data_IF_951672516773
#
_entry.id   IF_951672516773
#
_cell.length_a   1.000
_cell.length_b   1.000
_cell.length_c   1.000
_cell.angle_alpha   90.00
_cell.angle_beta   90.00
_cell.angle_gamma   90.00
#
_symmetry.space_group_name_H-M   'P 1'
#
loop_
_entity.id
_entity.type
_entity.pdbx_description
1 polymer ?
#
# COMPACT_ATOMS: atom_id res chain seq x y z
N UNK A 1 -69.38 -29.09 -7.56
CA UNK A 1 -70.26 -30.10 -6.77
C UNK A 1 -70.43 -28.90 -5.49
N UNK A 2 -71.49 -28.58 -4.75
CA UNK A 2 -71.73 -28.49 -3.56
C UNK A 2 -70.64 -27.33 -2.72
N UNK A 3 -71.35 -25.96 -2.44
CA UNK A 3 -72.45 -25.25 -1.51
C UNK A 3 -71.97 -25.88 -0.56
N UNK A 4 -72.18 -24.76 0.59
CA UNK A 4 -73.05 -23.82 1.29
C UNK A 4 -72.36 -23.34 2.49
N UNK A 5 -72.47 -22.06 2.44
CA UNK A 5 -73.76 -21.10 3.38
C UNK A 5 -73.42 -21.22 5.12
N UNK A 6 -73.19 -19.80 4.74
CA UNK A 6 -73.49 -18.48 5.55
C UNK A 6 -74.57 -19.14 6.91
N UNK A 7 -74.07 -18.03 7.97
CA UNK A 7 -74.97 -16.90 8.51
C UNK A 7 -74.45 -16.13 9.78
N UNK A 8 -74.98 -15.18 10.03
CA UNK A 8 -75.23 -14.35 10.38
C UNK A 8 -75.64 -14.25 11.93
N UNK A 9 -75.26 -12.95 12.89
CA UNK A 9 -76.24 -12.54 13.30
C UNK A 9 -76.07 -11.29 14.20
N UNK A 10 -76.35 -10.16 14.04
CA UNK A 10 -76.25 -8.89 14.95
C UNK A 10 -77.28 -9.36 16.02
N UNK A 11 -76.75 -8.03 17.25
CA UNK A 11 -77.79 -7.25 18.09
C UNK A 11 -76.79 -6.99 19.06
N UNK A 12 -76.68 -6.15 19.56
CA UNK A 12 -77.55 -4.99 19.59
C UNK A 12 -77.19 -3.70 21.01
N UNK A 13 -77.06 -2.46 20.93
CA UNK A 13 -76.74 -1.45 21.94
C UNK A 13 -77.33 -1.15 23.31
N UNK A 14 -76.63 -0.72 23.83
CA UNK A 14 -77.14 0.28 25.05
C UNK A 14 -76.46 0.75 26.10
N UNK A 15 -76.36 1.67 25.68
CA UNK A 15 -75.78 2.92 26.26
C UNK A 15 -76.44 3.11 28.06
N UNK A 16 -75.66 3.59 28.73
CA UNK A 16 -75.67 4.43 30.15
C UNK A 16 -74.72 5.22 30.43
N UNK A 17 -74.66 6.39 30.24
CA UNK A 17 -74.25 7.28 31.19
C UNK A 17 -74.13 6.70 32.41
N UNK A 18 -72.74 7.49 33.41
CA UNK A 18 -72.63 7.85 34.49
C UNK A 18 -71.11 8.84 34.68
N UNK A 19 -71.84 10.00 35.07
CA UNK A 19 -71.04 11.33 35.25
C UNK A 19 -70.13 10.68 37.15
N UNK A 20 -68.95 11.03 37.16
CA UNK A 20 -68.39 12.14 38.26
C UNK A 20 -67.20 11.96 38.20
N UNK A 21 -66.93 13.35 38.38
CA UNK A 21 -65.82 13.99 39.24
C UNK A 21 -64.53 13.96 38.89
N UNK A 22 -63.98 14.98 38.97
CA UNK A 22 -62.51 15.69 38.49
C UNK A 22 -61.63 15.40 39.61
N UNK A 23 -60.42 15.21 39.77
CA UNK A 23 -59.61 14.82 40.15
C UNK A 23 -57.95 15.95 39.44
N UNK A 24 -57.76 16.75 39.30
CA UNK A 24 -56.44 17.17 38.26
C UNK A 24 -55.41 16.63 38.65
N UNK A 25 -54.53 15.76 38.17
CA UNK A 25 -53.19 16.05 37.93
C UNK A 25 -52.75 16.57 36.55
N UNK A 26 -51.97 17.44 36.94
CA UNK A 26 -51.18 18.07 36.29
C UNK A 26 -49.70 17.45 35.80
N UNK A 27 -50.16 16.71 34.30
CA UNK A 27 -48.34 15.81 34.22
C UNK A 27 -47.76 17.32 33.31
N UNK A 28 -46.64 17.48 34.02
CA UNK A 28 -45.98 18.63 33.58
C UNK A 28 -45.11 17.72 31.71
N UNK A 29 -45.94 17.99 30.65
CA UNK A 29 -44.75 17.51 29.39
C UNK A 29 -43.85 17.98 29.04
N UNK A 30 -42.88 17.41 29.61
CA UNK A 30 -41.50 17.11 29.67
C UNK A 30 -41.48 17.51 27.93
N UNK A 31 -40.77 18.52 27.41
CA UNK A 31 -40.52 18.51 25.61
C UNK A 31 -39.42 17.22 25.72
N UNK A 32 -39.42 16.10 24.76
CA UNK A 32 -38.39 15.50 24.61
C UNK A 32 -38.56 16.48 23.40
N UNK A 33 -37.18 17.21 23.57
CA UNK A 33 -36.16 17.43 22.57
C UNK A 33 -35.73 16.50 22.09
N UNK A 34 -36.19 14.78 21.81
CA UNK A 34 -34.91 14.00 21.39
C UNK A 34 -35.35 14.51 19.43
N UNK A 35 -34.56 15.61 19.44
CA UNK A 35 -33.85 15.99 17.86
C UNK A 35 -33.33 14.74 17.62
N UNK A 36 -33.98 13.87 16.98
CA UNK A 36 -33.83 12.87 16.00
C UNK A 36 -32.37 13.50 15.22
N UNK A 37 -30.96 13.23 15.70
CA UNK A 37 -29.95 13.98 14.80
C UNK A 37 -29.94 13.10 13.48
N UNK A 38 -30.46 13.82 12.41
CA UNK A 38 -30.72 13.01 11.33
C UNK A 38 -29.54 12.68 11.10
N UNK A 39 -28.85 11.57 10.72
CA UNK A 39 -27.74 10.98 10.29
C UNK A 39 -27.28 11.73 9.06
N UNK A 40 -25.99 12.71 9.15
CA UNK A 40 -25.02 12.90 7.90
C UNK A 40 -25.14 11.78 7.09
N UNK A 41 -25.69 12.18 5.52
CA UNK A 41 -24.93 11.34 5.06
C UNK A 41 -23.27 10.50 4.71
N UNK A 42 -22.97 9.37 4.56
CA UNK A 42 -21.59 9.71 4.77
C UNK A 42 -20.98 9.97 3.72
N UNK A 43 -19.68 10.40 4.07
CA UNK A 43 -18.99 11.47 3.58
C UNK A 43 -17.90 10.22 2.39
N UNK A 44 -18.27 9.95 1.25
CA UNK A 44 -18.00 9.20 0.33
C UNK A 44 -16.08 10.21 -0.26
N UNK A 45 -14.96 8.91 -0.27
CA UNK A 45 -14.13 9.51 -0.48
C UNK A 45 -13.46 8.13 -1.63
N UNK A 46 -13.39 8.67 -2.47
CA UNK A 46 -12.75 7.69 -4.28
C UNK A 46 -11.25 7.81 -3.94
N UNK A 47 -11.03 6.12 -4.00
CA UNK A 47 -9.66 5.86 -4.16
C UNK A 47 -9.29 5.64 -5.13
N UNK A 48 -8.02 5.59 -5.70
CA UNK A 48 -7.56 4.42 -6.94
C UNK A 48 -6.40 4.01 -6.65
N UNK A 49 -6.28 3.04 -7.43
CA UNK A 49 -5.08 2.07 -7.47
C UNK A 49 -4.44 1.23 -8.65
N UNK A 50 -3.43 1.34 -8.93
CA UNK A 50 -2.71 1.02 -10.35
C UNK A 50 -2.89 -0.73 -10.22
N UNK A 51 -2.78 -1.02 -9.45
CA UNK A 51 -2.83 -2.91 -9.11
C UNK A 51 -4.39 -3.36 -9.12
N UNK A 52 -4.53 -4.56 -9.93
CA UNK A 52 -5.76 -5.49 -9.55
C UNK A 52 -5.84 -5.65 -8.21
N UNK A 53 -7.09 -5.75 -8.10
CA UNK A 53 -7.22 -6.14 -6.50
C UNK A 53 -7.16 -7.83 -6.13
N UNK A 54 -6.09 -8.39 -5.55
CA UNK A 54 -5.95 -9.49 -5.29
C UNK A 54 -4.70 -9.56 -4.62
N UNK A 55 -3.57 -9.31 -4.86
CA UNK A 55 -2.82 -9.60 -4.21
C UNK A 55 -2.55 -8.84 -2.21
N UNK A 56 -1.88 -9.46 -1.61
CA UNK A 56 -1.57 -9.34 -0.26
C UNK A 56 -1.70 -7.74 -0.02
N UNK A 57 -1.43 -6.70 -0.72
CA UNK A 57 -1.43 -5.26 0.04
C UNK A 57 -2.82 -5.07 -0.83
N UNK A 58 -3.15 -4.91 -1.94
CA UNK A 58 -4.80 -4.48 -2.14
C UNK A 58 -5.20 -5.36 -1.35
N UNK A 59 -5.72 -6.40 -0.94
CA UNK A 59 -6.55 -7.16 -0.46
C UNK A 59 -6.24 -6.34 1.09
N UNK A 60 -5.14 -6.12 1.72
CA UNK A 60 -4.76 -5.41 3.20
C UNK A 60 -5.64 -4.00 3.44
N UNK A 61 -5.88 -3.35 2.32
CA UNK A 61 -6.73 -2.27 2.40
C UNK A 61 -7.93 -2.57 1.90
N UNK A 62 -8.43 -3.39 1.17
CA UNK A 62 -9.97 -3.42 0.93
C UNK A 62 -10.42 -4.05 1.97
N UNK A 63 -9.57 -4.92 2.52
CA UNK A 63 -10.65 -5.91 3.70
C UNK A 63 -9.91 -5.49 5.05
N UNK A 64 -9.22 -4.87 5.37
CA UNK A 64 -8.41 -4.17 7.11
C UNK A 64 -8.66 -2.62 7.14
N UNK A 65 -7.57 -2.31 6.01
CA UNK A 65 -7.84 -0.84 6.48
C UNK A 65 -9.00 0.20 6.01
N UNK A 66 -9.91 0.01 4.72
CA UNK A 66 -10.53 0.41 4.44
C UNK A 66 -12.01 0.68 5.56
N UNK A 67 -12.29 -0.93 5.70
CA UNK A 67 -13.81 -1.53 6.81
C UNK A 67 -12.74 -0.55 8.21
N UNK A 68 -11.46 -0.22 8.84
CA UNK A 68 -11.33 0.01 9.71
C UNK A 68 -11.68 2.20 9.71
N UNK A 69 -11.18 2.20 8.80
CA UNK A 69 -11.38 3.88 8.91
C UNK A 69 -13.47 4.21 8.82
N UNK A 70 -14.04 3.18 8.18
CA UNK A 70 -15.24 3.28 8.07
C UNK A 70 -16.24 2.99 10.01
N UNK A 71 -15.46 1.81 10.50
CA UNK A 71 -16.06 1.60 11.75
C UNK A 71 -15.48 2.66 12.80
N UNK A 72 -13.90 3.47 12.34
CA UNK A 72 -13.56 4.56 13.49
C UNK A 72 -14.33 5.64 13.51
N UNK A 73 -14.28 5.66 12.13
CA UNK A 73 -15.47 7.08 11.55
C UNK A 73 -16.88 6.76 11.72
N UNK A 74 -17.37 5.82 13.02
CA UNK A 74 -19.05 5.64 13.17
C UNK A 74 -19.58 5.64 11.86
N UNK A 75 -19.27 5.26 10.19
CA UNK A 75 -19.62 5.23 9.25
C UNK A 75 -19.86 6.49 8.67
N UNK A 76 -19.22 7.25 9.38
CA UNK A 76 -19.16 8.65 8.84
C UNK A 76 -18.55 8.89 6.98
N UNK A 77 -17.40 8.30 7.29
CA UNK A 77 -16.25 8.25 5.94
C UNK A 77 -16.96 6.22 5.18
N UNK A 78 -16.76 6.61 3.99
CA UNK A 78 -16.91 5.75 3.17
C UNK A 78 -15.55 5.85 2.40
N UNK A 79 -15.43 4.53 1.77
CA UNK A 79 -14.22 4.63 0.55
C UNK A 79 -14.84 3.82 -0.39
N UNK A 80 -14.55 4.51 -1.56
CA UNK A 80 -15.43 4.07 -2.73
C UNK A 80 -14.23 3.53 -3.81
N UNK A 81 -13.59 2.63 -3.79
CA UNK A 81 -12.47 1.70 -4.34
C UNK A 81 -12.24 1.57 -5.58
N UNK A 82 -11.72 2.15 -6.54
CA UNK A 82 -11.08 1.98 -7.92
C UNK A 82 -10.08 1.06 -8.04
N UNK A 83 -10.21 -0.18 -8.49
CA UNK A 83 -8.55 -1.02 -9.11
C UNK A 83 -8.19 -1.42 -10.32
N UNK A 84 -7.02 -1.76 -10.53
CA UNK A 84 -6.42 -1.58 -11.62
C UNK A 84 -6.29 -0.65 -12.87
N UNK A 85 -6.00 0.52 -12.42
CA UNK A 85 -5.92 1.52 -13.04
C UNK A 85 -6.81 2.16 -13.47
N UNK A 86 -7.93 2.03 -13.41
CA UNK A 86 -9.07 2.15 -13.42
C UNK A 86 -9.50 4.21 -13.83
N UNK A 87 -9.36 5.04 -12.88
CA UNK A 87 -8.61 6.57 -12.88
C UNK A 87 -7.49 6.91 -12.87
N UNK A 88 -6.44 6.16 -12.43
CA UNK A 88 -4.72 6.71 -12.96
C UNK A 88 -4.18 5.37 -12.92
N UNK A 89 -3.47 5.37 -13.97
CA UNK A 89 -2.11 4.18 -14.21
C UNK A 89 -0.95 4.15 -13.12
N UNK A 90 0.12 3.46 -13.08
CA UNK A 90 1.06 3.63 -12.19
C UNK A 90 1.50 4.83 -11.89
N UNK A 91 1.70 5.51 -13.41
CA UNK A 91 2.99 6.86 -13.09
C UNK A 91 2.15 7.74 -13.41
N UNK A 92 0.77 7.63 -13.66
CA UNK A 92 -0.20 9.14 -13.11
C UNK A 92 -1.14 9.20 -11.46
N UNK A 93 -0.72 8.15 -11.02
CA UNK A 93 -1.39 8.28 -9.63
C UNK A 93 -1.01 9.20 -8.92
N UNK A 94 -0.15 10.29 -8.49
CA UNK A 94 0.79 11.12 -7.82
C UNK A 94 -0.25 12.34 -8.31
N UNK A 95 -0.30 12.59 -10.02
CA UNK A 95 -1.04 13.38 -10.52
C UNK A 95 -2.21 13.22 -10.38
N UNK A 96 -3.22 12.13 -10.06
CA UNK A 96 -4.58 11.96 -10.23
C UNK A 96 -4.83 12.62 -8.64
N UNK A 97 -3.75 12.11 -7.40
CA UNK A 97 -4.46 12.31 -6.24
C UNK A 97 -3.87 13.94 -5.84
N UNK A 98 -2.92 14.54 -6.21
CA UNK A 98 -2.51 15.52 -6.51
C UNK A 98 -3.60 17.22 -6.53
N UNK A 99 -4.68 16.53 -7.93
CA UNK A 99 -5.43 17.23 -8.63
C UNK A 99 -6.77 16.86 -8.36
N UNK A 100 -7.33 16.08 -7.14
CA UNK A 100 -8.18 15.69 -6.85
C UNK A 100 -9.16 14.94 -8.27
N UNK A 101 -8.27 14.22 -8.98
CA UNK A 101 -8.89 13.31 -9.89
C UNK A 101 -9.37 12.22 -9.08
N UNK A 102 -9.11 11.75 -8.06
CA UNK A 102 -8.88 11.08 -6.92
C UNK A 102 -8.73 11.28 -5.81
N UNK A 103 -10.02 11.60 -4.77
CA UNK A 103 -9.16 12.08 -2.98
C UNK A 103 -8.40 11.07 -3.03
N UNK A 104 -8.24 10.11 -2.91
CA UNK A 104 -7.07 9.66 -2.44
C UNK A 104 -6.73 7.88 -3.53
N UNK A 105 -5.45 7.81 -3.16
CA UNK A 105 -4.27 7.15 -4.53
C UNK A 105 -2.96 6.62 -3.41
N UNK A 106 -3.03 5.51 -3.88
CA UNK A 106 -1.53 4.51 -3.91
C UNK A 106 -0.73 5.12 -4.74
N UNK A 107 0.81 6.18 -3.46
CA UNK A 107 1.69 6.82 -4.50
C UNK A 107 2.69 5.58 -4.71
N UNK A 108 3.58 5.66 -6.00
CA UNK A 108 4.58 4.75 -5.30
C UNK A 108 5.77 5.51 -5.94
N UNK A 109 6.52 6.03 -4.85
CA UNK A 109 8.00 6.85 -5.41
C UNK A 109 8.86 6.80 -6.29
N UNK A 110 9.23 5.37 -6.15
CA UNK A 110 9.56 5.20 -7.90
C UNK A 110 9.42 5.79 -9.19
N UNK A 111 8.25 6.00 -9.38
CA UNK A 111 7.21 6.22 -10.62
C UNK A 111 7.13 7.54 -10.67
N UNK A 112 7.49 8.29 -9.50
CA UNK A 112 7.49 10.42 -9.45
C UNK A 112 8.58 10.69 -8.49
N UNK A 113 10.39 9.62 -9.39
CA UNK A 113 11.60 10.37 -8.99
C UNK A 113 11.69 11.74 -9.21
N UNK A 114 11.05 12.05 -9.95
CA UNK A 114 10.91 13.88 -10.19
C UNK A 114 10.78 15.17 -9.35
N UNK A 115 9.34 14.08 -8.84
CA UNK A 115 8.00 15.01 -7.80
C UNK A 115 9.13 14.39 -6.25
N UNK A 116 9.18 13.15 -6.33
CA UNK A 116 9.62 12.58 -4.99
C UNK A 116 11.40 12.07 -4.76
N UNK A 117 12.22 13.15 -5.31
CA UNK A 117 13.57 13.06 -4.99
C UNK A 117 14.20 12.57 -3.73
N UNK A 118 13.37 12.63 -2.74
CA UNK A 118 14.05 12.61 -1.39
C UNK A 118 13.60 10.82 -1.33
N UNK A 119 12.39 10.81 -1.78
CA UNK A 119 11.41 9.22 -1.30
C UNK A 119 12.36 8.26 -2.54
N UNK A 120 13.23 8.40 -3.42
CA UNK A 120 14.29 7.49 -3.97
C UNK A 120 15.31 7.06 -3.24
N UNK A 121 15.65 7.61 -1.80
CA UNK A 121 16.43 6.87 -0.58
C UNK A 121 16.10 5.68 -0.31
N UNK A 122 14.86 5.29 -0.40
CA UNK A 122 14.20 4.21 0.50
C UNK A 122 14.85 3.24 -0.51
N UNK A 123 15.08 3.35 -1.47
CA UNK A 123 15.34 1.96 -2.52
C UNK A 123 17.47 1.90 -2.58
N UNK A 124 18.12 2.92 -2.10
CA UNK A 124 19.33 3.13 -2.09
C UNK A 124 20.10 1.86 -1.16
N UNK A 125 19.81 0.92 -0.43
CA UNK A 125 20.02 -0.05 -0.07
C UNK A 125 20.07 -1.31 -0.53
N UNK A 126 21.02 -2.21 -0.32
CA UNK A 126 20.67 -3.61 -1.04
C UNK A 126 20.14 -4.59 -0.28
N UNK A 127 20.22 -4.50 1.44
CA UNK A 127 19.49 -4.84 2.50
C UNK A 127 18.66 -4.29 3.16
N UNK A 128 17.77 -4.87 3.73
CA UNK A 128 16.93 -3.90 4.38
C UNK A 128 16.06 -4.89 5.61
N UNK A 129 15.00 -4.39 6.12
CA UNK A 129 14.27 -5.24 7.35
C UNK A 129 12.89 -5.91 6.66
N UNK A 130 12.05 -7.05 6.97
CA UNK A 130 11.29 -7.81 6.81
C UNK A 130 10.10 -7.18 7.58
N UNK A 131 8.77 -7.36 7.53
CA UNK A 131 7.52 -7.93 8.01
C UNK A 131 7.44 -6.82 8.75
N UNK A 132 6.94 -6.70 10.31
CA UNK A 132 7.11 -5.89 11.40
C UNK A 132 8.26 -4.52 11.49
N UNK A 133 9.26 -5.32 11.48
CA UNK A 133 10.46 -4.31 11.17
C UNK A 133 10.59 -3.35 10.02
N UNK A 134 10.04 -3.53 9.00
CA UNK A 134 9.86 -3.40 7.92
C UNK A 134 8.65 -2.19 8.40
N UNK A 135 7.58 -2.53 8.73
CA UNK A 135 6.81 -1.00 8.80
C UNK A 135 6.94 -0.73 9.65
N UNK A 136 7.98 -0.74 10.67
CA UNK A 136 8.31 0.20 11.89
C UNK A 136 9.22 1.26 11.16
N UNK A 137 10.21 0.97 10.53
CA UNK A 137 11.41 1.81 9.30
C UNK A 137 10.34 2.79 9.15
N UNK A 138 9.22 2.19 8.18
CA UNK A 138 9.01 3.88 7.53
C UNK A 138 8.13 4.59 8.50
N UNK A 139 7.74 3.93 9.33
CA UNK A 139 6.97 4.33 10.38
C UNK A 139 7.77 5.80 10.69
N UNK A 140 8.96 4.97 11.40
CA UNK A 140 10.03 5.91 12.24
C UNK A 140 10.51 6.78 11.35
N UNK A 141 10.65 6.94 9.67
CA UNK A 141 11.47 7.48 9.11
C UNK A 141 10.27 8.60 8.98
N UNK A 142 8.77 8.68 8.92
CA UNK A 142 8.09 9.94 8.87
C UNK A 142 7.82 10.44 9.78
N UNK A 143 8.18 9.97 11.04
CA UNK A 143 8.07 10.62 12.57
C UNK A 143 9.39 10.99 12.52
N UNK A 144 10.53 10.64 12.37
CA UNK A 144 11.94 11.18 12.26
C UNK A 144 12.38 12.24 11.79
N UNK A 145 11.77 12.17 10.62
CA UNK A 145 12.58 13.15 9.31
C UNK A 145 11.77 13.67 8.54
N UNK A 146 11.50 15.07 9.14
CA UNK A 146 10.31 16.16 8.34
C UNK A 146 10.61 16.07 6.64
N UNK A 147 11.22 16.18 6.45
CA UNK A 147 11.96 16.04 4.97
C UNK A 147 11.24 16.00 3.85
N UNK A 148 10.60 14.28 4.34
CA UNK A 148 9.59 13.23 3.79
C UNK A 148 8.13 13.55 3.48
N UNK A 149 7.35 13.99 4.52
CA UNK A 149 6.12 14.44 4.64
C UNK A 149 6.17 15.85 4.40
N UNK A 150 7.20 16.96 4.44
CA UNK A 150 7.22 18.31 3.66
C UNK A 150 7.41 18.09 1.90
N UNK A 151 7.96 16.74 1.72
CA UNK A 151 8.12 16.55 0.13
C UNK A 151 6.71 16.25 -0.65
N UNK A 152 6.06 15.37 0.37
CA UNK A 152 4.57 15.01 -0.04
C UNK A 152 3.78 16.66 0.28
N UNK A 153 3.60 17.22 0.59
CA UNK A 153 3.00 18.59 1.01
C UNK A 153 3.22 19.30 -0.27
N UNK A 154 4.43 19.60 -0.55
CA UNK A 154 4.80 20.50 -1.99
C UNK A 154 3.87 19.90 -3.18
N UNK A 155 3.48 18.65 -3.06
CA UNK A 155 2.91 17.51 -4.16
C UNK A 155 1.20 17.98 -4.06
N UNK A 156 0.67 18.64 -2.63
CA UNK A 156 -0.50 18.74 -2.67
C UNK A 156 -1.65 17.72 -1.87
N UNK A 157 -0.39 16.52 -1.37
CA UNK A 157 -0.62 15.63 -0.93
C UNK A 157 -0.47 15.11 0.58
N UNK A 158 -1.21 14.40 1.50
CA UNK A 158 -1.07 13.86 2.79
C UNK A 158 -1.20 12.08 2.68
N UNK A 159 0.29 11.83 3.52
CA UNK A 159 0.32 10.59 3.54
C UNK A 159 -0.51 9.67 4.65
N UNK A 160 -1.56 8.95 4.19
CA UNK A 160 -2.17 8.45 5.93
C UNK A 160 -1.71 7.20 6.03
N UNK A 161 -1.50 6.16 5.07
CA UNK A 161 -0.42 5.01 5.80
C UNK A 161 0.66 4.42 4.73
N UNK A 162 1.49 4.18 5.36
CA UNK A 162 2.95 3.58 4.89
C UNK A 162 2.82 1.99 4.84
N UNK A 163 1.50 1.47 2.95
CA UNK A 163 2.05 -0.16 2.93
C UNK A 163 3.15 -0.44 2.23
N UNK A 164 3.50 -1.34 2.85
CA UNK A 164 4.89 -1.88 2.09
C UNK A 164 4.83 -3.63 1.02
N UNK A 165 5.60 -3.51 0.45
CA UNK A 165 5.97 -4.43 -0.26
C UNK A 165 6.73 -6.00 0.23
N UNK A 166 6.39 -7.02 -0.33
CA UNK A 166 7.17 -8.19 -0.06
C UNK A 166 9.38 -8.20 -0.61
N UNK A 167 9.82 -9.04 0.18
CA UNK A 167 11.07 -8.64 -0.31
C UNK A 167 11.45 -9.36 -1.87
N UNK A 168 12.46 -9.03 -2.04
CA UNK A 168 12.61 -9.13 -3.46
C UNK A 168 13.34 -10.54 -3.41
N UNK A 169 12.66 -10.94 -5.07
CA UNK A 169 12.83 -11.96 -5.54
C UNK A 169 13.95 -11.44 -7.35
N UNK A 170 14.74 -12.30 -8.00
CA UNK A 170 15.45 -12.76 -8.87
C UNK A 170 15.26 -13.64 -9.52
N UNK A 171 13.90 -13.37 -10.54
CA UNK A 171 13.37 -14.14 -11.60
C UNK A 171 14.35 -14.52 -12.44
N UNK A 172 14.76 -15.58 -13.14
CA UNK A 172 15.62 -16.16 -14.11
C UNK A 172 14.98 -17.07 -15.28
N UNK A 173 15.52 -16.61 -16.27
CA UNK A 173 15.19 -17.67 -17.01
C UNK A 173 15.91 -19.22 -17.41
N UNK A 174 17.14 -18.59 -16.89
CA UNK A 174 18.65 -19.86 -16.57
C UNK A 174 18.23 -20.08 -15.50
N UNK A 175 19.06 -21.46 -14.85
CA UNK A 175 19.34 -21.76 -13.31
C UNK A 175 20.67 -20.78 -13.18
N UNK A 176 20.24 -20.47 -11.71
CA UNK A 176 21.48 -19.45 -11.17
C UNK A 176 21.75 -20.10 -9.29
N UNK A 177 22.54 -20.63 -9.29
CA UNK A 177 23.41 -21.01 -7.91
C UNK A 177 22.99 -19.97 -6.96
N UNK A 178 23.60 -18.41 -7.45
CA UNK A 178 23.48 -17.62 -6.90
C UNK A 178 23.80 -16.09 -7.16
N UNK A 179 23.78 -14.98 -6.49
CA UNK A 179 23.50 -14.00 -7.55
C UNK A 179 24.75 -13.62 -8.43
N UNK A 180 25.56 -14.32 -8.81
CA UNK A 180 26.75 -14.35 -9.41
C UNK A 180 26.25 -14.44 -10.64
N UNK A 181 25.61 -15.30 -10.63
CA UNK A 181 24.81 -15.58 -11.88
C UNK A 181 24.32 -14.43 -12.85
N UNK A 182 23.84 -13.22 -12.20
CA UNK A 182 23.59 -12.03 -12.50
C UNK A 182 24.26 -11.58 -13.82
N UNK A 183 25.67 -11.94 -13.75
CA UNK A 183 27.00 -11.59 -14.56
C UNK A 183 26.59 -11.92 -16.16
N UNK A 184 26.88 -10.42 -16.74
CA UNK A 184 26.39 -10.67 -18.10
C UNK A 184 25.07 -10.71 -19.29
N UNK A 185 24.15 -10.98 -17.71
CA UNK A 185 22.26 -11.27 -18.37
C UNK A 185 21.58 -9.88 -18.26
N UNK A 186 21.05 -9.89 -18.82
CA UNK A 186 20.19 -8.61 -19.52
C UNK A 186 18.79 -8.62 -18.26
N UNK A 187 19.13 -7.88 -17.03
CA UNK A 187 18.28 -7.73 -16.27
C UNK A 187 17.39 -6.14 -16.04
N UNK A 188 15.99 -6.36 -15.42
CA UNK A 188 15.01 -5.28 -15.77
C UNK A 188 15.07 -4.98 -14.27
N UNK A 189 15.04 -3.65 -13.66
CA UNK A 189 14.59 -2.99 -12.88
C UNK A 189 13.89 -1.67 -12.81
N UNK A 190 12.80 -1.59 -12.14
CA UNK A 190 12.22 -0.19 -12.37
C UNK A 190 12.97 1.14 -12.09
N UNK A 191 13.53 0.57 -10.66
CA UNK A 191 14.91 1.72 -10.05
C UNK A 191 15.72 2.19 -10.33
N UNK A 192 16.30 3.33 -10.66
CA UNK A 192 17.52 3.94 -11.31
C UNK A 192 18.39 3.10 -10.20
N UNK A 193 18.45 2.86 -8.46
CA UNK A 193 19.23 2.63 -7.83
C UNK A 193 19.61 1.19 -8.04
N UNK A 194 18.73 0.46 -8.55
CA UNK A 194 18.79 -0.73 -8.57
C UNK A 194 19.29 -1.21 -9.98
N UNK A 195 19.24 -0.31 -11.05
CA UNK A 195 19.93 -0.41 -12.34
C UNK A 195 21.30 -0.27 -12.42
N UNK A 196 21.85 0.46 -11.10
CA UNK A 196 23.30 0.69 -10.95
C UNK A 196 24.30 -0.53 -10.35
N UNK A 197 23.12 -0.85 -9.39
CA UNK A 197 23.39 -1.97 -8.62
C UNK A 197 23.56 -3.27 -9.72
N UNK A 198 22.53 -3.59 -10.15
CA UNK A 198 22.69 -4.75 -11.44
C UNK A 198 24.33 -4.71 -12.52
N UNK A 199 24.16 -3.02 -13.00
CA UNK A 199 25.56 -2.51 -13.62
C UNK A 199 27.00 -3.03 -12.75
N UNK A 200 27.16 -2.69 -11.69
CA UNK A 200 28.21 -2.85 -10.48
C UNK A 200 28.28 -4.83 -10.19
N UNK A 201 26.94 -4.72 -10.08
CA UNK A 201 27.38 -6.46 -10.11
C UNK A 201 27.65 -7.76 -11.51
N UNK A 202 27.81 -7.06 -12.42
CA UNK A 202 28.15 -7.15 -13.99
C UNK A 202 27.36 -7.43 -14.39
N UNK A 203 25.83 -7.15 -14.78
CA UNK A 203 24.77 -7.11 -15.23
C UNK A 203 24.35 -6.50 -16.13
N UNK A 204 23.82 -6.55 -17.12
CA UNK A 204 23.22 -5.54 -18.33
C UNK A 204 22.14 -5.16 -18.04
N UNK A 205 21.65 -3.58 -17.51
CA UNK A 205 20.54 -3.12 -16.39
C UNK A 205 19.55 -2.89 -17.94
N UNK A 206 18.43 -3.16 -17.25
CA UNK A 206 17.38 -2.87 -18.44
C UNK A 206 16.02 -1.88 -17.99
N UNK A 207 15.64 -0.81 -18.21
CA UNK A 207 14.29 -0.28 -17.49
C UNK A 207 13.34 -0.42 -18.59
N UNK A 208 12.78 -1.13 -17.85
CA UNK A 208 11.24 -1.10 -18.39
C UNK A 208 9.55 -1.03 -17.71
N UNK A 209 8.68 -0.36 -18.06
CA UNK A 209 7.64 0.13 -17.23
C UNK A 209 7.11 -1.01 -16.26
N UNK A 210 6.58 -1.35 -15.16
CA UNK A 210 5.89 -2.28 -14.68
C UNK A 210 4.40 -2.64 -15.53
N UNK A 211 4.59 -3.82 -16.11
CA UNK A 211 3.26 -4.28 -17.11
C UNK A 211 3.62 -5.76 -17.85
N UNK A 212 2.34 -6.29 -18.82
CA UNK A 212 2.43 -7.57 -19.39
C UNK A 212 3.90 -7.50 -20.04
N UNK A 213 4.57 -6.33 -20.55
CA UNK A 213 5.54 -6.40 -21.51
C UNK A 213 6.41 -6.98 -21.44
N UNK A 214 6.78 -7.28 -19.64
CA UNK A 214 8.32 -7.71 -19.03
C UNK A 214 7.96 -9.44 -19.24
N UNK A 215 6.94 -9.91 -19.20
CA UNK A 215 6.40 -11.32 -19.45
C UNK A 215 6.88 -11.62 -21.05
N UNK A 216 6.47 -10.68 -22.00
CA UNK A 216 6.67 -10.71 -23.09
C UNK A 216 8.31 -10.83 -23.59
N UNK A 217 8.81 -9.81 -22.74
CA UNK A 217 10.24 -9.93 -22.91
C UNK A 217 11.19 -11.04 -22.36
N UNK A 218 10.44 -11.73 -21.44
CA UNK A 218 11.33 -12.80 -20.51
C UNK A 218 11.11 -13.95 -21.58
N UNK A 219 9.73 -13.60 -22.07
CA UNK A 219 9.58 -14.65 -23.12
C UNK A 219 10.24 -14.87 -24.41
N UNK A 220 10.70 -13.89 -24.56
CA UNK A 220 11.24 -13.78 -26.13
C UNK A 220 12.55 -13.72 -25.62
N UNK A 221 13.25 -14.03 -24.98
CA UNK A 221 14.93 -14.16 -24.80
C UNK A 221 15.28 -12.54 -24.58
N UNK A 222 14.52 -11.50 -24.90
CA UNK A 222 15.10 -10.26 -24.65
C UNK A 222 15.80 -9.49 -23.17
N UNK A 223 15.29 -10.12 -22.46
CA UNK A 223 15.25 -10.38 -20.74
C UNK A 223 15.63 -11.29 -20.71
N UNK A 224 16.71 -11.89 -19.48
CA UNK A 224 17.42 -13.24 -18.71
C UNK A 224 16.93 -12.97 -17.64
N UNK A 225 16.28 -12.05 -16.72
CA UNK A 225 15.33 -11.91 -15.19
C UNK A 225 15.00 -10.67 -15.04
N UNK A 226 14.72 -10.18 -13.76
CA UNK A 226 13.83 -9.38 -13.40
C UNK A 226 14.36 -9.06 -11.89
N UNK A 227 14.81 -8.50 -11.24
CA UNK A 227 14.66 -7.79 -9.91
C UNK A 227 13.41 -7.25 -9.49
N UNK A 228 12.36 -7.48 -8.46
CA UNK A 228 10.93 -7.19 -8.42
C UNK A 228 11.03 -7.61 -6.84
N UNK A 229 9.85 -7.22 -6.47
CA UNK A 229 9.27 -7.97 -5.32
C UNK A 229 8.38 -9.46 -5.86
N UNK A 230 8.32 -10.17 -4.88
CA UNK A 230 7.97 -11.39 -5.07
C UNK A 230 6.53 -11.52 -5.40
N UNK A 231 5.67 -11.12 -4.84
CA UNK A 231 4.64 -11.03 -4.77
C UNK A 231 4.13 -10.37 -6.27
N UNK A 232 4.85 -9.16 -6.84
CA UNK A 232 4.58 -8.71 -8.04
C UNK A 232 4.63 -9.43 -8.98
N UNK A 233 6.16 -9.72 -8.96
CA UNK A 233 6.38 -11.19 -10.05
C UNK A 233 5.80 -12.21 -10.33
N UNK A 234 5.15 -13.05 -8.94
CA UNK A 234 3.98 -14.38 -9.11
C UNK A 234 2.68 -13.35 -10.00
N UNK A 235 1.74 -12.00 -9.64
CA UNK A 235 0.84 -11.69 -9.94
C UNK A 235 0.93 -11.61 -11.86
N UNK A 236 2.19 -11.11 -11.94
CA UNK A 236 2.51 -10.96 -13.37
C UNK A 236 2.56 -12.33 -14.25
N UNK A 237 2.68 -13.56 -13.41
CA UNK A 237 3.07 -14.74 -14.07
C UNK A 237 4.31 -14.70 -14.34
N UNK A 238 5.54 -14.18 -13.95
CA UNK A 238 7.23 -14.32 -14.31
C UNK A 238 7.26 -15.41 -14.84
N UNK A 239 7.06 -15.90 -13.25
CA UNK A 239 7.76 -17.73 -13.06
C UNK A 239 7.38 -18.50 -14.26
N UNK A 240 6.67 -18.11 -14.84
CA UNK A 240 6.16 -19.34 -16.03
C UNK A 240 6.96 -18.97 -17.48
N UNK A 241 7.63 -17.62 -17.34
CA UNK A 241 8.70 -17.39 -18.26
C UNK A 241 9.93 -17.48 -17.91
N UNK A 242 10.42 -17.47 -16.17
CA UNK A 242 11.81 -17.21 -15.47
C UNK A 242 11.83 -17.76 -14.51
N UNK A 243 11.51 -19.42 -14.69
CA UNK A 243 11.06 -20.40 -13.51
C UNK A 243 12.32 -20.04 -12.21
N UNK A 244 13.00 -19.70 -12.18
CA UNK A 244 14.20 -19.70 -11.34
C UNK A 244 14.06 -18.60 -10.81
N UNK A 245 13.91 -18.90 -9.59
CA UNK A 245 13.86 -17.61 -8.49
C UNK A 245 14.81 -17.86 -7.37
N UNK A 246 15.45 -16.84 -7.16
CA UNK A 246 16.38 -16.81 -5.72
C UNK A 246 16.04 -15.77 -5.05
N UNK A 247 15.56 -15.79 -3.51
CA UNK A 247 14.88 -15.08 -2.73
C UNK A 247 15.26 -14.78 -1.63
N UNK A 248 15.26 -13.36 -0.90
CA UNK A 248 15.32 -13.75 0.95
C UNK A 248 14.61 -12.40 1.22
N UNK A 249 14.73 -12.67 2.62
CA UNK A 249 13.84 -11.65 3.84
C UNK A 249 14.94 -10.32 3.49
N UNK A 250 15.99 -10.65 3.79
CA UNK A 250 17.43 -9.81 3.74
C UNK A 250 17.42 -8.80 2.67
N UNK A 251 17.38 -9.46 1.32
CA UNK A 251 17.01 -8.69 0.32
C UNK A 251 16.24 -7.28 0.14
N UNK A 252 16.40 -6.26 -0.30
CA UNK A 252 16.14 -4.82 0.10
C UNK A 252 15.44 -4.29 -1.29
N UNK A 253 13.97 -4.15 -1.39
CA UNK A 253 13.67 -3.36 -2.83
C UNK A 253 13.50 -2.10 -2.68
N UNK A 254 13.28 -1.62 -0.93
CA UNK A 254 12.28 -0.07 0.00
C UNK A 254 11.16 0.27 -1.34
N UNK A 255 10.52 -0.77 -1.26
CA UNK A 255 8.94 -0.42 -1.84
C UNK A 255 8.27 0.04 -0.96
N UNK A 256 8.01 1.21 -0.54
CA UNK A 256 6.46 1.82 0.15
C UNK A 256 5.44 2.11 -1.15
N UNK A 257 4.64 1.65 -0.80
CA UNK A 257 3.02 1.68 -1.28
C UNK A 257 2.45 3.17 0.06
N UNK A 258 2.25 3.76 -0.71
CA UNK A 258 2.02 5.19 0.44
C UNK A 258 0.66 5.29 -0.05
N UNK A 259 -0.69 5.07 0.81
CA UNK A 259 -1.87 5.46 0.78
C UNK A 259 -1.62 7.38 1.10
N UNK A 260 -2.36 7.63 0.32
CA UNK A 260 -2.44 9.13 0.62
C UNK A 260 -3.46 9.99 0.12
N UNK A 261 -3.94 11.02 0.81
CA UNK A 261 -5.04 11.99 0.24
C UNK A 261 -4.72 13.03 -0.07
N UNK A 262 -5.59 13.79 -1.19
CA UNK A 262 -5.21 15.63 -1.17
C UNK A 262 -5.90 16.01 -0.46
N UNK A 263 -4.85 16.50 -0.55
CA UNK A 263 -4.92 17.83 0.66
C UNK A 263 -5.80 18.92 0.89
N UNK A 264 -5.67 19.29 -0.25
CA UNK A 264 -7.42 20.14 -0.02
C UNK A 264 -8.76 19.42 0.36
N UNK A 265 -8.75 18.21 -0.06
CA UNK A 265 -9.63 17.21 0.72
C UNK A 265 -9.60 17.01 1.79
N UNK A 266 -8.14 17.00 2.40
CA UNK A 266 -7.72 16.49 4.26
C UNK A 266 -8.68 17.41 4.51
N UNK A 267 -7.90 19.07 4.27
CA UNK A 267 -8.06 20.15 5.03
C UNK A 267 -9.65 19.86 5.46
N UNK A 268 -11.02 19.82 4.36
CA UNK A 268 -11.96 19.81 4.20
C UNK A 268 -12.95 18.69 5.23
N UNK A 269 -12.05 17.56 5.96
CA UNK A 269 -12.33 16.71 6.67
C UNK A 269 -12.94 17.58 8.43
N UNK A 270 -13.64 16.74 8.73
CA UNK A 270 -13.53 17.48 10.35
C UNK A 270 -12.34 16.43 11.32
N UNK A 271 -12.06 16.98 12.25
CA UNK A 271 -10.97 17.07 13.28
C UNK A 271 -11.28 15.28 13.40
N UNK A 272 -12.53 14.71 13.85
CA UNK A 272 -13.04 13.84 14.51
C UNK A 272 -13.02 12.67 13.27
N UNK A 273 -12.60 13.04 12.17
CA UNK A 273 -12.73 12.06 11.04
C UNK A 273 -10.96 11.78 10.58
N UNK A 274 -9.95 13.03 10.64
CA UNK A 274 -8.55 12.92 10.74
C UNK A 274 -8.35 11.91 11.34
N UNK A 275 -8.91 11.93 12.90
CA UNK A 275 -8.42 11.07 14.11
C UNK A 275 -9.26 9.74 13.78
N UNK A 276 -10.10 9.00 13.40
CA UNK A 276 -10.61 8.49 12.66
C UNK A 276 -9.95 7.66 11.90
N UNK A 277 -9.13 7.71 10.58
CA UNK A 277 -8.05 7.79 10.06
C UNK A 277 -6.97 7.10 10.77
N UNK A 278 -6.15 8.07 11.35
CA UNK A 278 -5.06 7.50 11.97
C UNK A 278 -5.12 6.89 13.38
N UNK A 279 -6.58 6.51 13.93
CA UNK A 279 -6.84 5.52 14.51
C UNK A 279 -6.55 4.31 13.43
N UNK A 280 -7.61 4.15 13.07
CA UNK A 280 -7.59 2.89 11.34
C UNK A 280 -6.33 2.86 11.27
N UNK A 281 -5.47 3.82 10.63
CA UNK A 281 -4.23 3.43 10.25
C UNK A 281 -3.16 2.92 11.46
N UNK A 282 -3.23 3.45 12.45
CA UNK A 282 -2.26 2.68 13.96
C UNK A 282 -2.71 1.36 13.99
N UNK A 283 -4.17 1.13 14.14
CA UNK A 283 -4.59 -0.78 14.05
C UNK A 283 -3.97 -0.94 12.78
N UNK A 284 -4.37 -0.88 11.79
CA UNK A 284 -3.69 -1.66 10.70
C UNK A 284 -2.04 -1.79 10.93
N UNK A 285 -1.64 -1.23 11.08
CA UNK A 285 0.02 -1.49 11.14
C UNK A 285 0.35 -2.14 12.58
N UNK A 286 -0.25 -2.90 13.12
CA UNK A 286 -0.82 -3.47 13.49
C UNK A 286 -0.37 -5.53 13.41
N UNK A 287 -1.52 -4.86 12.40
CA UNK A 287 -1.88 -6.33 11.29
C UNK A 287 -0.65 -6.88 10.63
N UNK A 288 0.20 -5.55 10.12
CA UNK A 288 0.36 -5.61 8.63
C UNK A 288 1.63 -6.71 8.58
N UNK A 289 2.72 -6.45 9.13
CA UNK A 289 3.98 -7.33 9.74
C UNK A 289 3.16 -8.95 9.67
N UNK A 290 2.48 -9.29 10.36
CA UNK A 290 2.01 -10.71 10.12
C UNK A 290 1.53 -11.01 9.28
N UNK A 291 0.86 -10.01 8.67
CA UNK A 291 0.03 -10.56 7.76
C UNK A 291 1.22 -11.01 6.49
N UNK A 292 1.90 -9.98 6.01
CA UNK A 292 3.24 -9.71 4.99
C UNK A 292 3.82 -10.99 5.88
N UNK A 293 4.26 -11.37 6.53
CA UNK A 293 4.71 -13.04 6.68
C UNK A 293 4.04 -14.20 6.27
N UNK A 294 2.90 -14.10 6.70
CA UNK A 294 2.30 -15.28 6.26
C UNK A 294 1.74 -15.37 4.98
N UNK A 295 1.89 -14.29 4.10
CA UNK A 295 1.30 -14.31 2.86
C UNK A 295 2.67 -14.72 2.03
N UNK A 296 3.98 -14.16 2.12
CA UNK A 296 4.76 -14.48 1.96
C UNK A 296 5.19 -15.83 1.76
N UNK A 297 5.44 -16.69 2.64
CA UNK A 297 5.45 -17.89 3.22
C UNK A 297 4.38 -18.93 2.58
N UNK A 298 3.22 -18.27 2.05
CA UNK A 298 2.34 -19.02 0.99
C UNK A 298 2.98 -18.63 -0.26
N UNK A 299 3.28 -17.58 -0.70
CA UNK A 299 3.24 -16.96 -1.83
C UNK A 299 4.75 -17.87 -2.39
N UNK A 300 5.85 -18.23 -1.57
CA UNK A 300 6.75 -19.32 -1.87
C UNK A 300 6.03 -20.52 -1.97
N UNK A 301 5.38 -21.12 -1.56
CA UNK A 301 4.43 -22.19 -1.88
C UNK A 301 3.69 -22.29 -3.04
N UNK A 302 3.05 -21.67 -3.23
CA UNK A 302 3.11 -21.28 -4.43
C UNK A 302 3.17 -21.57 -5.73
N UNK A 303 4.60 -20.62 -5.75
CA UNK A 303 5.14 -20.53 -6.10
C UNK A 303 6.17 -21.95 -6.97
N UNK A 304 6.31 -22.71 -6.21
CA UNK A 304 6.72 -23.91 -5.73
C UNK A 304 6.17 -24.73 -6.43
N UNK A 305 4.51 -25.05 -6.24
CA UNK A 305 3.40 -25.37 -6.68
C UNK A 305 3.45 -25.35 -8.48
N UNK A 306 3.12 -23.98 -9.25
CA UNK A 306 3.15 -23.28 -10.28
C UNK A 306 4.46 -23.63 -10.67
N UNK A 307 5.61 -24.58 -10.17
CA UNK A 307 6.66 -25.33 -10.85
C UNK A 307 7.80 -24.33 -11.19
N UNK A 308 7.67 -23.46 -10.46
CA UNK A 308 9.26 -22.33 -9.96
C UNK A 308 10.24 -23.22 -8.92
N UNK A 309 11.19 -23.10 -9.40
CA UNK A 309 12.90 -23.17 -8.26
C UNK A 309 12.73 -22.41 -7.99
N UNK A 310 12.25 -22.58 -6.75
CA UNK A 310 12.41 -21.25 -5.59
C UNK A 310 13.63 -21.95 -4.94
N UNK A 311 14.45 -20.84 -4.38
CA UNK A 311 15.75 -21.06 -4.13
C UNK A 311 15.65 -19.76 -2.70
N UNK A 312 15.91 -20.54 -1.43
CA UNK A 312 16.29 -19.12 -0.25
C UNK A 312 17.44 -19.24 -0.48
N UNK A 313 18.26 -17.57 -0.34
CA UNK A 313 19.69 -17.35 -0.16
C UNK A 313 19.88 -17.35 1.22
N UNK A 314 20.93 -17.64 1.04
CA UNK A 314 21.58 -17.80 2.64
C UNK A 314 22.20 -16.27 3.11
N UNK A 315 22.14 -15.94 4.48
CA UNK A 315 22.11 -14.55 5.10
C UNK A 315 23.53 -13.57 4.18
N UNK A 316 24.33 -14.84 4.17
CA UNK A 316 25.82 -13.65 3.43
C UNK A 316 25.80 -13.59 1.87
N UNK A 317 24.39 -13.99 1.28
CA UNK A 317 24.59 -13.73 0.03
C UNK A 317 24.13 -12.19 0.00
N UNK A 318 22.59 -11.66 0.12
CA UNK A 318 22.33 -10.57 0.06
C UNK A 318 23.45 -9.15 0.58
N UNK A 319 24.41 -9.63 1.51
CA UNK A 319 25.51 -8.78 1.39
C UNK A 319 26.46 -9.02 0.99
N UNK A 320 26.89 -10.15 0.41
CA UNK A 320 27.60 -10.02 -0.81
C UNK A 320 27.17 -8.64 -1.86
N UNK A 321 25.88 -9.43 -2.04
CA UNK A 321 25.91 -8.37 -3.65
C UNK A 321 25.59 -6.94 -3.25
N UNK A 322 25.07 -6.52 -2.09
CA UNK A 322 25.31 -5.16 -1.68
C UNK A 322 26.70 -4.53 -1.66
N UNK A 323 27.95 -5.41 -1.61
CA UNK A 323 29.48 -5.40 -1.46
C UNK A 323 29.60 -5.14 -3.05
N UNK A 324 28.92 -6.11 -4.00
CA UNK A 324 29.10 -5.81 -5.16
C UNK A 324 28.46 -4.89 -5.81
N UNK A 325 27.05 -4.72 -5.57
CA UNK A 325 26.56 -3.55 -6.02
C UNK A 325 27.40 -1.58 -6.02
N UNK A 326 28.14 -1.78 -4.86
CA UNK A 326 29.16 -0.72 -4.63
C UNK A 326 27.96 0.62 -4.05
N UNK A 327 26.92 -0.26 -3.08
CA UNK A 327 25.70 0.84 -2.94
C UNK A 327 26.38 2.37 -2.30
N UNK A 328 26.71 2.27 -1.44
CA UNK A 328 27.70 3.57 -1.27
C UNK A 328 28.18 4.26 -1.54
N UNK A 329 28.88 4.18 -3.21
CA UNK A 329 29.36 4.74 -3.96
C UNK A 329 28.22 5.44 -4.91
N UNK A 330 27.18 4.34 -4.90
CA UNK A 330 26.09 5.07 -5.47
C UNK A 330 24.85 6.12 -4.90
N UNK A 331 25.27 5.84 -3.56
CA UNK A 331 24.81 6.99 -2.46
C UNK A 331 25.19 7.80 -2.53
N UNK A 332 26.74 8.03 -2.51
CA UNK A 332 27.20 9.06 -2.51
C UNK A 332 27.17 10.26 -4.02
N UNK A 333 26.98 9.28 -5.40
CA UNK A 333 27.27 9.86 -6.21
C UNK A 333 25.48 10.67 -6.49
N UNK A 334 24.47 10.07 -5.43
CA UNK A 334 23.37 10.37 -6.02
C UNK A 334 23.49 11.84 -5.38
N UNK A 335 23.45 12.17 -3.58
CA UNK A 335 23.62 12.68 -2.83
C UNK A 335 24.30 14.46 -3.58
N UNK A 336 25.26 13.83 -4.40
CA UNK A 336 26.23 15.17 -4.53
C UNK A 336 25.24 15.64 -6.17
N UNK A 337 24.82 14.62 -7.08
CA UNK A 337 24.26 14.78 -7.74
C UNK A 337 22.40 15.90 -7.73
N UNK A 338 21.74 15.04 -6.17
CA UNK A 338 20.73 16.11 -5.91
C UNK A 338 20.93 17.77 -5.51
N UNK A 339 22.03 17.69 -4.75
CA UNK A 339 22.84 18.81 -4.42
C UNK A 339 22.75 19.61 -5.06
N UNK A 340 23.53 19.23 -6.85
CA UNK A 340 23.33 20.10 -7.67
C UNK A 340 22.28 20.41 -8.27
N UNK A 341 21.35 19.71 -8.43
CA UNK A 341 20.19 19.78 -8.65
C UNK A 341 18.73 20.66 -7.75
N UNK A 342 19.22 21.18 -6.77
CA UNK A 342 18.51 21.64 -5.80
C UNK A 342 17.69 21.54 -4.47
N UNK A 343 18.40 20.01 -4.20
CA UNK A 343 17.67 19.07 -3.43
C UNK A 343 19.04 19.16 -2.20
N UNK A 344 19.84 20.06 -1.35
CA UNK A 344 20.94 20.63 -0.82
C UNK A 344 20.96 19.68 0.44
N UNK A 345 19.65 19.51 0.76
CA UNK A 345 19.73 18.50 2.20
C UNK A 345 19.42 16.88 2.02
N UNK A 346 19.46 16.30 0.15
CA UNK A 346 19.46 15.05 0.50
C UNK A 346 20.80 14.22 0.91
N UNK A 347 21.85 14.77 1.24
CA UNK A 347 23.05 13.56 1.72
C UNK A 347 22.39 13.86 3.25
N UNK A 348 22.07 14.57 3.55
CA UNK A 348 21.48 14.77 5.43
C UNK A 348 20.60 13.96 5.49
N UNK A 349 19.75 14.27 4.73
CA UNK A 349 18.46 13.38 4.68
C UNK A 349 18.81 12.03 4.62
N UNK A 350 19.52 11.36 3.69
CA UNK A 350 20.45 9.68 3.43
C UNK A 350 20.87 9.30 4.68
N UNK A 351 21.67 10.52 5.27
CA UNK A 351 22.56 9.62 6.19
C UNK A 351 21.69 9.56 7.86
N UNK A 352 20.35 10.53 7.96
CA UNK A 352 19.12 10.25 9.05
C UNK A 352 18.46 8.91 8.49
N UNK A 353 17.87 8.51 7.19
CA UNK A 353 17.39 7.10 6.96
C UNK A 353 18.26 6.11 7.17
N UNK A 354 19.69 6.10 6.49
CA UNK A 354 20.47 5.36 7.00
C UNK A 354 20.89 5.01 8.61
N UNK A 355 20.54 6.31 9.68
CA UNK A 355 20.77 6.02 11.14
C UNK A 355 19.21 4.85 11.36
N UNK A 356 18.57 5.25 10.92
CA UNK A 356 17.48 4.56 11.58
C UNK A 356 17.32 3.01 11.15
N UNK A 357 17.56 2.77 9.64
CA UNK A 357 18.21 1.23 8.85
C UNK A 357 18.99 0.59 9.64
N UNK A 358 19.95 1.39 10.03
CA UNK A 358 21.33 0.86 11.25
C UNK A 358 20.28 0.33 12.19
N UNK A 359 19.96 1.10 12.98
CA UNK A 359 19.30 0.80 14.16
C UNK A 359 18.28 0.00 14.39
N UNK A 360 17.56 -0.44 13.31
CA UNK A 360 16.30 -1.34 13.04
C UNK A 360 16.68 -3.00 12.66
N UNK A 361 17.97 -2.75 11.86
CA UNK A 361 18.63 -3.99 11.66
C UNK A 361 19.43 -4.54 12.66
N UNK A 362 20.06 -3.65 13.40
CA UNK A 362 20.80 -4.08 14.58
C UNK A 362 22.04 -3.84 15.01
#
# INVERSE_FOLDING_TARGET
MIENQMTKREHGISRRLFLATAAGAAMASLPSNASAQQAALPRVLTFSDHEPLGGMRTRFLKDVLFPAIERESNGRLKIEDHWNGEIAAAYDALGAVSTSKADMATVVPEYTAKELPLHQIFKSFPTGPAGSAQVDFFRRVYAEVPAFPAELEKNNIVPLFCGTGYPVAFFSTKPMADLDGLKGGKWRSASFWHLDFLRNAGATPVTMHWGPEIYDALKAGTLDGLMVNVDSGYMLKVHEAAPNVLVSKDLWLGHLYMLTINKDVWNTLAQEDKDAIARAAETSYRALGPVMDRSFASQLAELKTAGAFVRILEAAEPVRFGSAAKYRDVQSAWAEEQKRSGTGNAGAVLAEVTAIMNDIMG
#
